data_IF_697473881182
#
_entry.id   IF_697473881182
#
_cell.length_a   1.000
_cell.length_b   1.000
_cell.length_c   1.000
_cell.angle_alpha   90.00
_cell.angle_beta   90.00
_cell.angle_gamma   90.00
#
_symmetry.space_group_name_H-M   'P 1'
#
loop_
_entity.id
_entity.type
_entity.pdbx_description
1 polymer ?
#
# COMPACT_ATOMS: atom_id res chain seq x y z
N UNK A 1 -3.53 7.59 -5.85
CA UNK A 1 -3.77 8.95 -5.88
C UNK A 1 -3.08 9.93 -4.85
N UNK A 2 -2.63 10.81 -5.22
CA UNK A 2 -1.69 12.05 -4.73
C UNK A 2 -2.55 13.19 -4.57
N UNK A 3 -3.44 13.26 -3.11
CA UNK A 3 -4.52 14.34 -3.05
C UNK A 3 -3.53 15.79 -3.01
N UNK A 4 -2.34 15.74 -2.30
CA UNK A 4 -1.47 16.88 -2.68
C UNK A 4 -2.50 18.25 -2.16
N UNK A 5 -2.52 19.27 -2.87
CA UNK A 5 -2.79 20.46 -2.34
C UNK A 5 -4.74 20.40 -2.23
N UNK A 6 -5.16 19.04 -2.13
CA UNK A 6 -6.23 19.03 -1.60
C UNK A 6 -7.76 18.58 -3.09
N UNK A 7 -8.49 17.22 -2.72
CA UNK A 7 -9.13 16.57 -3.46
C UNK A 7 -10.16 15.94 -2.80
N UNK A 8 -11.27 16.07 -3.41
CA UNK A 8 -12.82 15.66 -2.94
C UNK A 8 -12.89 14.36 -3.63
N UNK A 9 -12.97 13.06 -3.29
CA UNK A 9 -13.36 11.90 -4.39
C UNK A 9 -14.43 11.05 -3.32
N UNK A 10 -15.04 9.83 -4.53
CA UNK A 10 -15.96 8.97 -3.49
C UNK A 10 -15.23 7.75 -4.01
N UNK A 11 -15.04 7.23 -3.45
CA UNK A 11 -14.57 5.42 -3.99
C UNK A 11 -16.20 4.38 -3.50
N UNK A 12 -16.57 3.98 -4.71
CA UNK A 12 -17.88 2.99 -4.43
C UNK A 12 -17.08 1.54 -4.42
N UNK A 13 -17.77 0.33 -4.34
CA UNK A 13 -17.34 -1.11 -5.50
C UNK A 13 -18.33 -1.00 -6.61
N UNK A 14 -17.66 -1.63 -7.46
CA UNK A 14 -18.18 -1.76 -8.83
C UNK A 14 -19.35 -2.11 -9.09
N UNK A 15 -20.09 -1.35 -9.90
CA UNK A 15 -21.60 -1.89 -9.78
C UNK A 15 -22.31 -3.07 -10.05
N UNK A 16 -21.13 -3.96 -10.94
CA UNK A 16 -21.79 -5.03 -11.12
C UNK A 16 -21.39 -5.98 -10.20
N UNK A 17 -20.42 -5.91 -8.72
CA UNK A 17 -20.22 -6.37 -7.60
C UNK A 17 -21.10 -6.24 -6.57
N UNK A 18 -22.37 -4.80 -6.43
CA UNK A 18 -22.99 -4.54 -5.75
C UNK A 18 -23.96 -4.99 -6.31
N UNK A 19 -24.61 -5.51 -7.57
CA UNK A 19 -25.77 -5.89 -7.99
C UNK A 19 -25.90 -7.33 -7.94
N UNK A 20 -24.55 -8.25 -7.81
CA UNK A 20 -24.17 -9.72 -8.03
C UNK A 20 -24.44 -10.11 -6.58
N UNK A 21 -23.64 -8.97 -5.89
CA UNK A 21 -23.31 -9.44 -4.27
C UNK A 21 -21.68 -10.23 -4.91
N UNK A 22 -21.23 -10.76 -3.30
CA UNK A 22 -19.75 -11.06 -4.01
C UNK A 22 -18.65 -10.72 -2.74
N UNK A 23 -17.10 -11.23 -2.86
CA UNK A 23 -16.44 -11.19 -1.80
C UNK A 23 -15.89 -9.46 -2.74
N UNK A 24 -15.70 -8.23 -1.51
CA UNK A 24 -15.25 -7.06 -2.29
C UNK A 24 -14.35 -6.62 -1.06
N UNK A 25 -12.57 -7.37 -1.78
CA UNK A 25 -11.47 -6.97 -0.85
C UNK A 25 -10.61 -6.06 -1.44
N UNK A 26 -9.98 -5.36 -0.82
CA UNK A 26 -8.72 -4.29 -0.93
C UNK A 26 -8.05 -3.57 0.24
N UNK A 27 -6.85 -2.97 -0.39
CA UNK A 27 -6.19 -2.21 1.33
C UNK A 27 -6.13 -0.70 0.37
N UNK A 28 -6.28 0.16 1.47
CA UNK A 28 -6.12 1.29 1.29
C UNK A 28 -4.94 1.76 2.28
N UNK A 29 -3.59 2.55 1.77
CA UNK A 29 -2.64 2.83 2.04
C UNK A 29 -2.52 4.73 2.08
N UNK A 30 -2.23 5.25 3.19
CA UNK A 30 -2.12 6.52 2.96
C UNK A 30 -0.56 6.92 2.89
N UNK A 31 0.27 7.46 2.10
CA UNK A 31 1.51 7.39 2.19
C UNK A 31 2.05 8.86 2.05
N UNK A 32 2.47 9.48 3.40
CA UNK A 32 2.69 11.16 3.66
C UNK A 32 3.76 11.70 2.33
N UNK A 33 3.37 12.82 2.14
CA UNK A 33 4.17 13.29 1.22
C UNK A 33 5.33 14.48 2.45
N UNK A 34 6.38 15.07 1.43
CA UNK A 34 7.50 15.89 2.34
C UNK A 34 6.60 16.90 2.29
N UNK A 35 7.06 18.12 3.12
CA UNK A 35 6.31 19.32 3.09
C UNK A 35 6.65 20.17 2.19
N UNK A 36 7.52 19.80 1.44
CA UNK A 36 7.72 20.71 -0.28
C UNK A 36 6.42 20.28 -1.12
N UNK A 37 6.07 18.60 -1.11
CA UNK A 37 5.27 18.34 -1.90
C UNK A 37 3.87 18.52 -1.55
N UNK A 38 3.43 18.46 -0.30
CA UNK A 38 1.91 18.78 0.54
C UNK A 38 0.98 19.52 -0.60
N UNK A 39 1.63 20.75 -1.30
CA UNK A 39 0.44 21.45 -2.21
C UNK A 39 0.71 20.82 -3.41
N UNK A 40 1.38 20.46 -4.04
CA UNK A 40 1.20 19.92 -5.51
C UNK A 40 -0.31 19.20 -5.89
N UNK A 41 -0.21 20.15 -7.22
CA UNK A 41 -1.57 19.63 -8.17
C UNK A 41 -1.99 18.13 -7.95
N UNK A 42 -3.10 18.15 -7.19
CA UNK A 42 -3.90 16.30 -7.53
C UNK A 42 -3.48 15.78 -8.61
N UNK A 43 -3.12 14.96 -7.96
CA UNK A 43 -2.63 13.42 -9.43
C UNK A 43 -3.65 11.85 -8.94
N UNK A 44 -3.53 11.53 -10.21
CA UNK A 44 -4.45 9.99 -10.12
C UNK A 44 -3.45 9.11 -11.28
N UNK A 45 -3.16 7.75 -10.90
CA UNK A 45 -2.38 7.06 -11.62
C UNK A 45 -2.93 5.67 -11.42
N UNK A 46 -3.58 5.21 -12.47
CA UNK A 46 -4.11 4.11 -12.66
C UNK A 46 -3.53 2.98 -13.38
N UNK A 47 -3.74 1.86 -11.68
CA UNK A 47 -2.14 0.65 -12.57
C UNK A 47 -3.15 -0.86 -12.59
N UNK A 48 -3.39 -0.99 -13.50
CA UNK A 48 -4.12 -2.35 -13.74
C UNK A 48 -3.12 -3.62 -13.11
N UNK A 49 -3.68 -5.00 -12.81
CA UNK A 49 -2.67 -5.76 -12.65
C UNK A 49 -1.77 -6.30 -13.88
N UNK A 50 -2.44 -6.15 -15.32
CA UNK A 50 -1.84 -6.47 -16.58
C UNK A 50 -0.12 -5.61 -16.67
N UNK A 51 -0.51 -4.20 -15.46
CA UNK A 51 1.27 -3.65 -15.79
C UNK A 51 1.92 -3.68 -14.93
N UNK A 52 2.19 -4.43 -13.58
CA UNK A 52 2.68 -4.32 -12.36
C UNK A 52 4.18 -5.64 -12.85
N UNK A 53 5.01 -5.66 -12.38
CA UNK A 53 6.37 -6.40 -12.73
C UNK A 53 6.00 -7.40 -11.89
N UNK A 54 6.47 -8.65 -12.61
CA UNK A 54 6.05 -9.77 -11.84
C UNK A 54 7.55 -11.04 -11.74
N UNK A 55 7.85 -10.86 -10.84
CA UNK A 55 8.77 -12.09 -10.07
C UNK A 55 8.67 -13.25 -9.68
N UNK A 56 9.41 -14.54 -9.62
CA UNK A 56 9.10 -15.05 -8.97
C UNK A 56 10.49 -15.93 -8.21
N UNK A 57 10.27 -16.61 -7.06
CA UNK A 57 11.43 -17.13 -6.06
C UNK A 57 11.84 -17.77 -7.30
N UNK A 58 13.30 -18.29 -6.77
CA UNK A 58 14.09 -19.35 -7.62
C UNK A 58 13.28 -20.67 -7.60
N UNK A 59 12.91 -21.54 -6.58
CA UNK A 59 12.03 -22.66 -6.39
C UNK A 59 10.45 -23.02 -6.67
N UNK A 60 10.11 -20.95 -7.20
CA UNK A 60 8.92 -21.15 -7.85
C UNK A 60 7.91 -20.87 -6.83
N UNK A 61 7.86 -21.02 -6.14
CA UNK A 61 7.52 -21.01 -4.09
C UNK A 61 6.55 -20.00 -4.16
N UNK A 62 7.12 -18.53 -4.82
CA UNK A 62 6.72 -17.27 -4.48
C UNK A 62 6.59 -16.19 -5.79
N UNK A 63 5.22 -15.96 -5.54
CA UNK A 63 5.11 -14.74 -7.02
C UNK A 63 5.15 -13.05 -6.00
N UNK A 64 6.04 -12.82 -6.80
CA UNK A 64 6.40 -11.14 -6.21
C UNK A 64 5.38 -10.12 -6.89
N UNK A 65 4.54 -9.41 -7.08
CA UNK A 65 4.09 -8.12 -7.89
C UNK A 65 4.70 -6.98 -6.80
N UNK A 66 5.56 -6.15 -7.89
CA UNK A 66 6.43 -4.91 -7.74
C UNK A 66 5.23 -3.74 -8.49
N UNK A 67 4.58 -3.55 -7.32
CA UNK A 67 3.48 -2.46 -7.27
C UNK A 67 3.99 -1.00 -7.81
N UNK A 68 4.83 -0.63 -6.76
CA UNK A 68 5.56 1.06 -6.85
C UNK A 68 7.00 0.69 -6.10
N UNK A 69 7.93 1.18 -6.73
CA UNK A 69 9.47 1.52 -6.53
C UNK A 69 10.25 0.34 -6.67
N UNK A 70 10.89 -0.16 -6.24
CA UNK A 70 12.15 -1.11 -6.85
C UNK A 70 12.23 -2.70 -5.35
N UNK A 71 12.55 -3.30 -6.19
CA UNK A 71 13.20 -5.13 -5.39
C UNK A 71 13.97 -5.17 -6.12
N UNK A 72 15.50 -4.91 -5.84
CA UNK A 72 16.58 -5.97 -6.41
C UNK A 72 16.66 -5.42 -7.81
N UNK A 73 16.22 -4.48 -7.93
CA UNK A 73 16.94 -3.59 -9.85
C UNK A 73 15.46 -3.94 -10.69
N UNK A 74 14.16 -4.55 -10.13
CA UNK A 74 13.30 -4.78 -10.54
C UNK A 74 12.25 -3.17 -10.38
N UNK A 75 11.92 -2.58 -11.02
CA UNK A 75 11.03 -1.25 -10.93
C UNK A 75 9.19 -1.85 -11.25
N UNK A 76 8.51 -1.09 -10.39
CA UNK A 76 7.19 -1.18 -10.26
C UNK A 76 6.93 -0.01 -11.26
N UNK A 77 5.48 -0.43 -11.70
CA UNK A 77 5.28 0.42 -12.02
C UNK A 77 4.47 2.32 -12.07
N UNK A 78 4.43 1.91 -10.45
CA UNK A 78 3.81 3.31 -9.87
C UNK A 78 4.74 3.94 -9.19
N UNK A 79 4.22 5.68 -9.63
CA UNK A 79 5.10 6.44 -9.67
C UNK A 79 4.79 7.64 -7.92
N UNK A 80 6.04 7.96 -7.52
CA UNK A 80 5.94 7.94 -5.81
C UNK A 80 6.85 9.23 -5.82
N UNK A 81 6.54 10.16 -4.59
CA UNK A 81 7.16 11.55 -4.27
C UNK A 81 8.11 11.13 -3.33
N UNK A 82 7.79 9.97 -2.08
CA UNK A 82 8.79 9.88 -1.53
C UNK A 82 9.36 8.58 -1.99
N UNK A 83 10.59 7.85 -1.51
CA UNK A 83 11.17 6.69 -2.24
C UNK A 83 10.25 5.72 -1.25
N UNK A 84 9.87 5.04 -1.81
CA UNK A 84 8.83 3.62 -1.01
C UNK A 84 9.18 2.17 -1.95
N UNK A 85 8.82 1.24 -1.40
CA UNK A 85 8.74 -0.05 -1.89
C UNK A 85 7.05 -0.43 -1.47
N UNK A 86 6.27 -0.89 -2.62
CA UNK A 86 5.04 -1.49 -2.14
C UNK A 86 4.92 -3.02 -3.34
N UNK A 87 4.80 -4.30 -2.44
CA UNK A 87 4.76 -5.57 -3.56
C UNK A 87 4.06 -6.13 -2.48
N UNK A 88 3.24 -7.05 -3.18
CA UNK A 88 2.39 -7.80 -3.02
C UNK A 88 3.09 -9.13 -3.17
N UNK A 89 3.39 -9.97 -2.28
CA UNK A 89 3.59 -11.53 -2.65
C UNK A 89 2.58 -12.49 -1.96
N UNK A 90 2.67 -13.69 -2.86
CA UNK A 90 2.15 -14.62 -2.52
C UNK A 90 2.90 -15.92 -2.49
N UNK A 91 2.86 -16.72 -1.14
CA UNK A 91 3.87 -17.26 -1.15
C UNK A 91 2.73 -19.50 -0.69
N UNK A 92 3.35 -19.91 -1.53
CA UNK A 92 2.97 -21.01 -1.82
C UNK A 92 3.15 -22.12 -0.13
N UNK A 93 2.03 -22.93 -0.21
CA UNK A 93 2.26 -23.78 1.30
C UNK A 93 3.33 -24.29 1.45
N UNK A 94 4.13 -24.02 2.93
CA UNK A 94 5.74 -24.62 2.67
C UNK A 94 6.54 -24.09 2.27
N UNK A 95 6.43 -22.62 0.99
CA UNK A 95 7.48 -22.31 0.51
C UNK A 95 8.00 -20.84 1.16
N UNK A 96 9.42 -19.83 0.83
CA UNK A 96 9.43 -19.32 1.38
C UNK A 96 9.92 -18.01 0.53
N UNK A 97 10.10 -17.01 0.80
CA UNK A 97 10.77 -15.64 -0.05
C UNK A 97 11.61 -14.87 0.77
N UNK A 98 12.64 -14.77 0.78
CA UNK A 98 13.86 -13.34 0.72
C UNK A 98 13.94 -12.22 0.09
N UNK A 99 13.67 -11.47 0.10
CA UNK A 99 13.92 -10.14 -0.89
C UNK A 99 15.09 -9.25 -0.11
N UNK A 100 15.93 -9.06 -1.22
CA UNK A 100 16.95 -7.63 -0.83
C UNK A 100 16.37 -6.37 -0.14
N UNK A 101 16.43 -5.65 0.93
CA UNK A 101 15.48 -4.65 1.29
C UNK A 101 16.88 -3.53 1.62
N UNK A 102 16.11 -2.25 1.39
CA UNK A 102 16.68 -1.51 1.76
C UNK A 102 17.19 -1.28 3.32
N UNK A 103 18.35 -0.82 3.91
CA UNK A 103 18.48 -0.90 5.24
C UNK A 103 18.24 0.57 5.82
N UNK A 104 17.96 1.65 4.96
CA UNK A 104 17.69 2.86 4.87
C UNK A 104 15.81 2.98 5.34
N UNK A 105 15.20 1.89 4.72
CA UNK A 105 13.57 2.19 4.50
C UNK A 105 13.29 1.38 5.99
N UNK A 106 12.31 2.02 6.37
CA UNK A 106 11.04 0.93 7.53
C UNK A 106 10.76 -0.10 6.39
N UNK A 107 10.48 -0.91 7.02
CA UNK A 107 9.66 -2.11 6.56
C UNK A 107 8.87 -2.73 7.06
N UNK A 108 7.39 -3.17 6.95
CA UNK A 108 6.25 -3.68 7.48
C UNK A 108 5.53 -4.95 5.96
N UNK A 109 5.21 -5.76 7.20
CA UNK A 109 4.62 -6.63 6.44
C UNK A 109 2.90 -6.58 7.04
N UNK A 110 1.73 -7.09 5.80
CA UNK A 110 0.69 -7.30 6.08
C UNK A 110 -0.09 -8.52 5.60
N UNK A 111 -0.74 -9.35 6.39
CA UNK A 111 -1.32 -10.51 6.02
C UNK A 111 -2.69 -9.90 5.64
N UNK A 112 -2.45 -10.18 4.00
CA UNK A 112 -3.88 -9.84 3.23
C UNK A 112 -4.79 -11.03 3.60
N UNK A 113 -4.32 -12.94 3.23
CA UNK A 113 -5.27 -14.24 3.79
C UNK A 113 -3.92 -15.34 3.86
N UNK A 114 -4.38 -15.94 4.29
CA UNK A 114 -4.05 -17.25 4.99
C UNK A 114 -2.55 -16.72 6.14
N UNK A 115 -1.75 -17.99 6.02
CA UNK A 115 -1.34 -17.45 7.36
C UNK A 115 0.27 -18.09 7.23
N UNK A 116 1.32 -17.67 8.30
CA UNK A 116 2.46 -17.78 8.06
C UNK A 116 3.33 -17.41 8.86
N UNK A 117 4.83 -17.08 9.09
CA UNK A 117 5.83 -16.05 9.68
C UNK A 117 6.56 -15.46 9.19
N UNK A 118 7.55 -14.09 9.22
CA UNK A 118 8.22 -13.75 9.06
C UNK A 118 9.16 -13.22 9.68
N UNK A 119 10.88 -12.95 9.39
CA UNK A 119 11.73 -12.67 9.70
C UNK A 119 12.39 -14.03 10.07
N UNK A 120 14.22 -13.71 10.76
CA UNK A 120 14.60 -14.52 11.28
C UNK A 120 14.18 -15.89 12.30
N UNK A 121 13.24 -15.03 12.99
CA UNK A 121 13.06 -15.35 14.39
C UNK A 121 11.58 -16.00 14.27
N UNK A 122 11.03 -16.24 12.89
CA UNK A 122 9.69 -17.09 12.35
C UNK A 122 8.84 -16.21 13.54
N UNK A 123 8.66 -15.36 13.50
CA UNK A 123 7.30 -14.79 14.21
C UNK A 123 5.92 -14.91 13.52
N UNK A 124 5.02 -15.63 13.71
CA UNK A 124 4.08 -16.41 13.44
C UNK A 124 2.95 -14.82 12.75
N UNK A 125 2.37 -14.68 11.85
CA UNK A 125 1.11 -13.57 11.86
C UNK A 125 0.18 -14.43 10.53
N UNK A 126 -0.56 -13.71 10.86
CA UNK A 126 -1.88 -14.62 9.98
C UNK A 126 -2.72 -12.85 9.15
N UNK A 127 -3.55 -13.35 8.61
CA UNK A 127 -4.68 -12.55 7.75
C UNK A 127 -5.28 -11.27 8.69
N UNK A 128 -5.22 -10.37 8.74
CA UNK A 128 -5.43 -9.09 9.20
C UNK A 128 -4.66 -8.34 10.08
N UNK A 129 -3.15 -9.40 10.40
CA UNK A 129 -1.79 -8.97 11.37
C UNK A 129 -0.82 -8.40 10.61
N UNK A 130 -0.22 -7.23 11.35
CA UNK A 130 0.79 -6.44 10.60
C UNK A 130 1.90 -6.99 11.32
N UNK A 131 3.55 -7.18 10.84
CA UNK A 131 4.37 -7.27 11.40
C UNK A 131 5.56 -6.15 11.02
N UNK A 132 6.04 -5.94 12.24
CA UNK A 132 7.10 -3.91 11.55
C UNK A 132 8.36 -5.15 11.94
N UNK A 133 9.20 -4.51 10.67
CA UNK A 133 10.93 -5.66 10.70
C UNK A 133 11.95 -4.50 11.48
N UNK A 134 12.62 -5.09 12.62
CA UNK A 134 13.78 -4.35 12.54
C UNK A 134 14.96 -3.81 11.43
N UNK A 135 16.41 -3.30 12.23
CA UNK A 135 16.99 -3.53 10.93
C UNK A 135 17.64 -4.61 10.49
N UNK A 136 18.09 -4.46 9.62
CA UNK A 136 18.43 -5.71 8.19
C UNK A 136 18.24 -5.24 6.83
N UNK A 137 18.73 -6.08 5.74
CA UNK A 137 19.14 -5.73 4.29
C UNK A 137 18.20 -6.57 3.51
N UNK A 138 17.54 -7.59 4.24
CA UNK A 138 16.56 -8.62 4.00
C UNK A 138 15.35 -8.62 4.36
N UNK A 139 14.18 -8.84 3.74
CA UNK A 139 13.30 -9.34 4.30
C UNK A 139 12.83 -10.96 3.89
N UNK A 140 12.22 -11.97 4.97
CA UNK A 140 11.81 -13.03 4.54
C UNK A 140 10.52 -13.32 5.37
N UNK A 141 9.48 -13.74 4.18
CA UNK A 141 8.23 -14.45 4.84
C UNK A 141 8.10 -15.68 4.30
N UNK A 142 7.67 -16.73 5.48
CA UNK A 142 7.09 -18.28 5.47
C UNK A 142 5.84 -18.27 5.35
N UNK A 143 5.15 -19.19 4.55
CA UNK A 143 3.87 -19.71 4.59
C UNK A 143 3.87 -20.98 5.09
N UNK A 144 2.77 -21.22 6.31
CA UNK A 144 2.60 -22.26 6.59
C UNK A 144 2.21 -23.35 5.80
N UNK A 145 2.72 -24.49 5.92
CA UNK A 145 2.46 -25.82 5.06
C UNK A 145 1.25 -26.31 4.96
N UNK A 146 0.08 -25.71 5.71
CA UNK A 146 -1.32 -26.07 5.60
C UNK A 146 -1.70 -24.37 5.62
N UNK A 147 -2.59 -23.76 4.44
CA UNK A 147 -3.62 -22.44 4.84
C UNK A 147 -4.88 -22.21 4.85
N UNK A 148 -5.33 -22.23 5.22
CA UNK A 148 -7.04 -22.20 5.57
C UNK A 148 -7.68 -22.41 4.32
N UNK A 149 -8.83 -22.54 4.68
CA UNK A 149 -9.80 -22.79 3.42
C UNK A 149 -10.31 -21.69 2.47
N UNK A 150 -10.01 -20.63 3.14
CA UNK A 150 -10.57 -18.99 2.23
C UNK A 150 -9.28 -18.77 1.37
N UNK A 151 -7.89 -19.57 1.48
CA UNK A 151 -6.65 -19.15 0.71
C UNK A 151 -6.10 -20.19 0.15
N UNK A 152 -5.33 -20.40 -1.18
CA UNK A 152 -4.58 -21.60 -0.81
C UNK A 152 -3.09 -20.70 -0.84
N UNK A 153 -3.09 -19.74 -0.98
CA UNK A 153 -1.39 -19.03 -0.35
C UNK A 153 -1.28 -17.85 0.77
N UNK A 154 -0.04 -17.58 0.97
CA UNK A 154 -0.26 -16.54 2.12
C UNK A 154 0.14 -15.88 0.99
N UNK A 155 -0.88 -14.65 1.05
CA UNK A 155 -0.95 -13.66 0.73
C UNK A 155 -0.26 -12.58 1.68
N UNK A 156 0.82 -11.77 0.87
CA UNK A 156 1.04 -10.30 1.82
C UNK A 156 1.72 -9.27 1.38
N UNK A 157 1.52 -8.05 2.05
CA UNK A 157 1.99 -6.73 1.32
C UNK A 157 3.12 -6.46 2.27
N UNK A 158 4.00 -6.15 1.44
CA UNK A 158 5.38 -5.83 1.62
C UNK A 158 5.25 -4.36 1.33
N UNK A 159 5.89 -3.33 3.03
CA UNK A 159 5.25 -2.16 2.61
C UNK A 159 7.30 -1.79 3.53
N UNK A 160 8.10 -0.35 2.47
CA UNK A 160 8.66 0.57 3.00
C UNK A 160 8.90 1.79 2.42
N UNK A 161 9.32 2.46 3.23
CA UNK A 161 9.99 3.76 2.79
C UNK A 161 11.14 4.62 3.07
N UNK A 162 11.42 5.13 2.64
CA UNK A 162 12.82 6.56 3.46
C UNK A 162 11.98 7.01 4.22
N UNK A 163 12.45 6.98 5.37
CA UNK A 163 11.36 7.86 6.47
C UNK A 163 11.47 9.50 6.13
N UNK A 164 10.73 10.16 6.37
CA UNK A 164 10.61 11.57 5.50
C UNK A 164 11.11 12.78 7.08
N UNK A 165 11.03 12.16 8.05
CA UNK A 165 11.99 12.66 9.00
C UNK A 165 11.40 14.46 9.79
N UNK A 166 10.59 14.19 9.25
CA UNK A 166 9.42 16.00 9.68
C UNK A 166 8.17 15.72 10.31
N UNK A 167 7.78 16.76 10.82
CA UNK A 167 6.22 16.64 12.22
C UNK A 167 5.32 16.29 11.47
N UNK A 168 4.50 15.26 11.83
CA UNK A 168 3.12 15.18 11.30
C UNK A 168 2.40 15.70 12.36
N UNK A 169 1.33 16.65 11.70
CA UNK A 169 -0.08 16.96 12.29
C UNK A 169 -1.05 16.42 11.53
N UNK A 170 -2.18 15.80 12.13
CA UNK A 170 -3.08 15.10 11.49
C UNK A 170 -4.27 15.25 12.13
N UNK A 171 -4.86 15.83 11.39
CA UNK A 171 -6.74 16.01 11.83
C UNK A 171 -7.90 15.37 10.89
N UNK A 172 -8.12 14.14 10.82
CA UNK A 172 -9.31 13.46 9.89
C UNK A 172 -9.36 13.62 8.54
N UNK A 173 -9.19 14.21 7.44
CA UNK A 173 -8.74 13.68 5.75
C UNK A 173 -7.45 14.17 5.65
N UNK A 174 -6.81 15.47 6.52
CA UNK A 174 -5.87 16.20 6.90
C UNK A 174 -4.85 15.78 7.20
N UNK A 175 -3.55 15.62 6.52
CA UNK A 175 -1.96 15.18 6.76
C UNK A 175 -1.13 16.37 6.71
N UNK A 176 -0.97 17.28 7.52
CA UNK A 176 0.06 18.68 7.69
C UNK A 176 1.48 18.34 8.39
N UNK A 177 2.37 19.52 8.48
CA UNK A 177 3.71 19.40 9.00
C UNK A 177 2.85 20.01 10.43
N UNK A 178 2.14 21.22 10.78
CA UNK A 178 2.12 22.03 11.97
C UNK A 178 0.29 21.89 11.95
N UNK A 179 -0.21 22.39 13.42
CA UNK A 179 -1.44 22.85 13.32
C UNK A 179 -2.02 24.01 12.97
N UNK A 180 -1.51 24.68 12.69
CA UNK A 180 -1.27 25.68 11.94
C UNK A 180 -1.95 25.84 10.25
N UNK A 181 -1.17 24.72 9.69
CA UNK A 181 -1.64 24.34 8.43
C UNK A 181 -2.73 22.94 8.93
N UNK A 182 -3.05 22.42 9.48
CA UNK A 182 -4.15 21.91 9.88
C UNK A 182 -5.61 22.63 9.63
N UNK A 183 -5.76 23.79 10.01
CA UNK A 183 -6.51 24.81 10.81
C UNK A 183 -6.75 25.60 9.36
N UNK A 184 -5.62 25.64 8.23
CA UNK A 184 -5.99 26.23 7.53
C UNK A 184 -6.70 25.31 6.13
N UNK A 185 -6.55 24.22 6.11
CA UNK A 185 -6.99 23.07 6.07
C UNK A 185 -8.62 23.07 5.85
N UNK A 186 -8.57 23.28 6.93
CA UNK A 186 -9.97 23.43 7.48
C UNK A 186 -10.57 24.23 6.65
N UNK A 187 -10.03 24.98 7.17
CA UNK A 187 -10.62 26.53 6.45
C UNK A 187 -10.82 26.79 5.44
N UNK A 188 -9.90 25.85 4.00
CA UNK A 188 -10.35 25.99 2.74
C UNK A 188 -11.32 24.54 2.04
N UNK A 189 -11.46 23.61 3.30
CA UNK A 189 -12.54 22.97 3.29
C UNK A 189 -13.79 23.35 3.33
N UNK A 190 -14.21 23.98 4.35
CA UNK A 190 -15.21 24.69 4.92
C UNK A 190 -15.75 26.10 3.89
N UNK A 191 -14.90 26.32 3.29
CA UNK A 191 -15.15 27.67 2.39
C UNK A 191 -14.84 26.91 0.61
N UNK A 192 -14.94 25.43 0.67
CA UNK A 192 -14.81 25.09 -0.33
C UNK A 192 -13.89 25.51 -1.70
N UNK A 193 -12.76 25.43 -1.16
CA UNK A 193 -11.49 25.09 -2.00
C UNK A 193 -10.88 24.55 -2.46
N UNK A 194 -11.60 23.14 -2.04
CA UNK A 194 -10.91 22.05 -2.17
C UNK A 194 -11.74 20.98 -3.49
N UNK A 195 -12.41 21.78 -4.30
CA UNK A 195 -13.18 21.47 -5.32
C UNK A 195 -14.16 21.10 -5.01
N UNK A 196 -15.24 20.54 -6.13
CA UNK A 196 -16.32 19.81 -5.92
C UNK A 196 -16.74 18.85 -6.48
N UNK A 197 -17.28 18.07 -5.82
CA UNK A 197 -17.46 16.52 -6.56
C UNK A 197 -19.07 16.90 -7.44
N UNK A 198 -19.19 16.69 -8.83
CA UNK A 198 -20.05 16.88 -9.58
C UNK A 198 -21.80 16.13 -9.14
N UNK A 199 -22.62 17.04 -8.90
CA UNK A 199 -23.61 15.47 -8.43
C UNK A 199 -23.97 14.60 -9.89
N UNK A 200 -23.60 15.02 -11.01
CA UNK A 200 -23.90 14.11 -12.10
C UNK A 200 -23.10 12.74 -12.31
N UNK A 201 -22.31 12.32 -11.03
CA UNK A 201 -21.14 11.78 -11.77
C UNK A 201 -22.03 9.86 -12.21
N UNK A 202 -22.62 10.12 -13.86
CA UNK A 202 -23.01 8.89 -14.28
C UNK A 202 -21.57 7.77 -13.72
N UNK A 203 -21.62 6.72 -13.41
CA UNK A 203 -20.63 5.41 -13.54
C UNK A 203 -20.91 5.40 -14.74
N UNK A 204 -19.47 5.76 -15.77
CA UNK A 204 -19.61 5.56 -17.26
C UNK A 204 -19.03 4.00 -17.44
N UNK A 205 -20.24 3.75 -18.62
CA UNK A 205 -20.39 2.62 -19.23
C UNK A 205 -18.90 1.93 -19.56
#
# INVERSE_FOLDING_TARGET
>A
MTAGSGLLHIETPPESLVLSGGLFHGLQLWVNLPASDKMIAPKYQDIRGNSVKLLASADGGGLVRVIAGDIDGHQGPGATHTPITMIHVSVNPGAQVTLPWRADFNALAYGMAGSGSAGEERRPFHMGQAVVFGEGDSLTIRADEQQDSRSENFEVVLLGGLPIREPVAHYGPFVMNSHRELQQAMEDFQAGRLGTIPADTTLGR
#
